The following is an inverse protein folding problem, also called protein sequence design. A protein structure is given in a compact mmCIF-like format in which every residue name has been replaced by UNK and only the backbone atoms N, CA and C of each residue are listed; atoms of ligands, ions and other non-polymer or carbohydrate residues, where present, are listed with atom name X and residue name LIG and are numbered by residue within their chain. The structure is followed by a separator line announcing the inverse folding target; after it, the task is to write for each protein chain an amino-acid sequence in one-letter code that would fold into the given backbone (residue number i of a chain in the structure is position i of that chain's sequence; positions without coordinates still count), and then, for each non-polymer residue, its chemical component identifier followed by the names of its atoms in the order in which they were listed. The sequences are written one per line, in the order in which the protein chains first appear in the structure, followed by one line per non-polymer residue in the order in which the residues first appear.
data_IF_819841580146
#
_entry.id   IF_819841580146
#
_cell.length_a   1.000
_cell.length_b   1.000
_cell.length_c   1.000
_cell.angle_alpha   90.00
_cell.angle_beta   90.00
_cell.angle_gamma   90.00
#
_symmetry.space_group_name_H-M   'P 1'
#
loop_
_entity.id
_entity.type
_entity.pdbx_description
1 polymer ?
#
# COMPACT_ATOMS: atom_id res chain seq x y z
N UNK A 1 2.01 11.61 11.57
CA UNK A 1 1.12 12.04 12.41
C UNK A 1 1.91 13.54 12.23
N UNK A 2 2.71 13.67 13.18
CA UNK A 2 3.30 14.98 13.25
C UNK A 2 4.28 15.71 12.38
N UNK A 3 4.85 14.80 11.20
CA UNK A 3 5.64 15.11 9.91
C UNK A 3 4.26 15.68 9.09
N UNK A 4 3.34 14.77 9.01
CA UNK A 4 2.02 15.28 8.45
C UNK A 4 1.08 17.11 8.86
N UNK A 5 1.25 17.44 10.00
CA UNK A 5 0.47 18.68 10.61
C UNK A 5 1.50 19.38 10.31
N UNK A 6 2.78 19.06 10.24
CA UNK A 6 3.92 19.82 10.27
C UNK A 6 4.14 20.58 8.55
N UNK A 7 3.68 19.84 7.40
CA UNK A 7 3.51 19.81 6.36
C UNK A 7 2.43 20.72 5.91
N UNK A 8 1.24 20.50 6.51
CA UNK A 8 0.10 21.63 6.40
C UNK A 8 0.21 22.89 6.78
N UNK A 9 1.16 22.81 8.15
CA UNK A 9 1.53 24.45 8.64
C UNK A 9 2.54 24.90 7.85
N UNK A 10 3.55 24.40 7.44
CA UNK A 10 4.54 24.63 6.53
C UNK A 10 3.79 25.12 5.12
N UNK A 11 2.72 24.13 4.93
CA UNK A 11 2.38 24.76 3.05
C UNK A 11 1.62 26.06 3.92
N UNK A 12 0.70 26.21 4.74
CA UNK A 12 -0.39 27.40 5.09
C UNK A 12 0.42 28.73 5.08
N UNK A 13 2.04 28.54 5.88
CA UNK A 13 2.48 29.89 5.86
C UNK A 13 3.01 30.23 5.12
N UNK A 14 3.69 29.08 3.89
CA UNK A 14 4.04 29.50 2.23
C UNK A 14 3.13 30.67 2.19
N UNK A 15 1.93 29.79 1.60
CA UNK A 15 0.85 29.84 1.20
C UNK A 15 0.83 31.56 1.93
N UNK A 16 0.60 32.05 3.07
CA UNK A 16 0.22 33.07 3.66
C UNK A 16 1.32 34.46 3.41
N UNK A 17 2.97 33.97 3.43
CA UNK A 17 4.28 34.77 3.42
C UNK A 17 3.83 35.08 1.67
N UNK A 18 3.02 34.12 0.81
CA UNK A 18 3.46 34.72 -0.31
C UNK A 18 2.24 35.54 -1.20
N UNK A 19 0.86 35.34 -0.68
CA UNK A 19 0.00 36.71 -0.11
C UNK A 19 0.20 37.65 0.31
N UNK A 20 1.52 37.97 0.86
CA UNK A 20 1.60 39.72 1.82
C UNK A 20 1.78 40.95 0.86
N UNK A 21 2.99 40.24 -0.47
CA UNK A 21 3.71 41.10 -1.04
C UNK A 21 3.43 41.47 -2.31
N UNK A 22 1.73 41.13 -2.88
CA UNK A 22 1.15 41.04 -4.28
C UNK A 22 2.06 40.61 -5.11
N UNK A 23 1.48 39.90 -6.55
CA UNK A 23 1.99 39.59 -7.59
C UNK A 23 2.94 38.24 -7.74
N UNK A 24 3.27 37.43 -7.03
CA UNK A 24 4.35 36.56 -7.04
C UNK A 24 5.01 36.99 -8.67
N UNK A 25 6.41 36.43 -8.29
CA UNK A 25 7.46 36.43 -9.20
C UNK A 25 7.49 35.67 -10.64
N UNK A 26 7.21 35.75 -11.68
CA UNK A 26 6.97 34.69 -12.44
C UNK A 26 8.40 33.00 -12.39
N UNK A 27 9.40 33.63 -11.96
CA UNK A 27 10.35 33.08 -11.66
C UNK A 27 9.75 31.55 -10.57
N UNK A 28 9.48 32.30 -9.49
CA UNK A 28 8.82 31.98 -8.03
C UNK A 28 7.78 30.37 -8.84
N UNK A 29 6.91 31.49 -9.45
CA UNK A 29 6.05 30.43 -9.71
C UNK A 29 6.10 29.22 -10.46
N UNK A 30 7.09 29.52 -11.51
CA UNK A 30 7.81 28.52 -12.45
C UNK A 30 8.48 27.63 -11.98
N UNK A 31 9.53 27.68 -10.77
CA UNK A 31 10.14 27.04 -10.01
C UNK A 31 9.13 26.04 -9.37
N UNK A 32 8.27 26.45 -8.17
CA UNK A 32 7.20 25.97 -7.86
C UNK A 32 6.48 24.93 -8.83
N UNK A 33 6.13 25.28 -9.97
CA UNK A 33 5.10 24.33 -10.36
C UNK A 33 6.02 23.41 -11.70
N UNK A 34 7.61 23.27 -11.68
CA UNK A 34 8.62 22.26 -11.96
C UNK A 34 8.81 21.65 -10.97
N UNK A 35 8.56 21.81 -9.99
CA UNK A 35 9.11 20.86 -8.94
C UNK A 35 7.54 19.94 -8.11
N UNK A 36 6.78 20.91 -8.35
CA UNK A 36 5.01 19.52 -8.39
C UNK A 36 5.15 19.05 -9.46
N UNK A 37 5.15 19.52 -10.57
CA UNK A 37 5.01 18.62 -11.75
C UNK A 37 6.56 17.06 -11.57
N UNK A 38 7.34 18.04 -11.43
CA UNK A 38 8.83 16.79 -11.04
C UNK A 38 8.23 15.69 -10.12
N UNK A 39 7.63 16.09 -9.11
CA UNK A 39 6.93 15.15 -7.58
C UNK A 39 5.82 14.71 -8.02
N UNK A 40 5.62 15.16 -8.93
CA UNK A 40 4.10 14.38 -9.25
C UNK A 40 4.25 13.41 -10.38
N UNK A 41 5.31 13.47 -11.51
CA UNK A 41 5.55 12.68 -11.91
C UNK A 41 6.62 10.94 -11.33
N UNK A 42 7.67 11.93 -10.49
CA UNK A 42 8.08 10.80 -9.34
C UNK A 42 7.35 9.93 -8.62
N UNK A 43 5.98 10.23 -8.05
CA UNK A 43 5.23 9.68 -7.03
C UNK A 43 4.73 8.76 -8.19
N UNK A 44 4.27 9.29 -9.47
CA UNK A 44 3.42 8.28 -10.36
C UNK A 44 4.04 7.25 -10.68
N UNK A 45 5.28 7.16 -11.30
CA UNK A 45 6.52 5.97 -11.39
C UNK A 45 6.86 5.27 -10.79
N UNK A 46 7.05 5.79 -9.01
CA UNK A 46 7.60 5.01 -7.87
C UNK A 46 6.04 4.47 -7.56
N UNK A 47 5.12 4.87 -7.42
CA UNK A 47 3.37 3.94 -7.41
C UNK A 47 3.26 3.32 -8.08
N UNK A 48 3.48 3.37 -9.62
CA UNK A 48 3.00 2.10 -10.62
C UNK A 48 4.15 0.82 -9.87
N UNK A 49 5.18 1.10 -9.79
CA UNK A 49 6.40 0.20 -9.95
C UNK A 49 6.04 -0.43 -8.36
N UNK A 50 5.75 0.38 -7.16
CA UNK A 50 5.53 -0.56 -5.88
C UNK A 50 3.95 -1.01 -6.07
N UNK A 51 3.09 -0.89 -6.74
CA UNK A 51 1.73 -1.52 -7.15
C UNK A 51 2.39 -3.09 -8.08
N UNK A 52 3.09 -2.10 -8.92
CA UNK A 52 3.65 -3.79 -9.65
C UNK A 52 3.95 -4.59 -8.25
N UNK A 53 5.06 -4.51 -7.70
CA UNK A 53 5.90 -5.30 -7.09
C UNK A 53 5.13 -6.02 -5.69
N UNK A 54 4.00 -5.37 -5.39
CA UNK A 54 2.96 -6.16 -4.19
C UNK A 54 2.17 -6.60 -4.69
N UNK A 55 1.77 -6.34 -6.21
CA UNK A 55 1.02 -7.30 -7.08
C UNK A 55 1.46 -8.64 -6.87
N UNK A 56 3.02 -8.62 -7.53
CA UNK A 56 3.98 -9.97 -7.98
C UNK A 56 4.20 -10.16 -6.69
N UNK A 57 4.08 -9.49 -5.52
CA UNK A 57 4.57 -10.62 -4.11
C UNK A 57 3.49 -11.10 -3.92
N UNK A 58 2.17 -10.74 -3.77
CA UNK A 58 0.87 -11.28 -3.48
C UNK A 58 0.57 -12.59 -3.77
N UNK A 59 0.70 -12.66 -5.45
CA UNK A 59 1.07 -13.95 -5.82
C UNK A 59 1.43 -15.14 -5.24
N UNK A 60 2.99 -14.35 -5.01
CA UNK A 60 3.97 -15.87 -4.23
C UNK A 60 3.82 -15.58 -3.03
N UNK A 61 3.48 -14.78 -2.09
CA UNK A 61 2.32 -15.35 -0.84
C UNK A 61 1.78 -15.87 -0.53
N UNK A 62 0.95 -15.44 -1.57
CA UNK A 62 -0.49 -16.93 -1.44
C UNK A 62 -0.33 -18.11 -1.90
N UNK A 63 0.89 -18.25 -3.09
CA UNK A 63 1.45 -19.37 -2.78
C UNK A 63 2.31 -19.97 -1.69
N UNK A 64 3.24 -19.43 -1.64
CA UNK A 64 3.93 -19.45 0.25
C UNK A 64 3.24 -20.51 1.19
N UNK A 65 1.99 -19.21 1.53
CA UNK A 65 0.98 -19.33 2.43
C UNK A 65 0.07 -20.78 2.10
N UNK A 66 0.07 -21.50 1.15
CA UNK A 66 -0.98 -22.23 0.92
C UNK A 66 0.08 -23.66 1.06
N UNK A 67 1.28 -23.39 0.48
CA UNK A 67 2.59 -24.43 0.60
C UNK A 67 2.70 -24.92 2.06
N UNK A 68 2.64 -23.76 2.57
CA UNK A 68 3.44 -24.35 4.04
C UNK A 68 2.18 -24.33 5.03
N UNK A 69 0.91 -24.12 4.98
CA UNK A 69 -0.22 -24.97 5.26
C UNK A 69 -0.35 -26.51 4.63
N UNK A 70 0.37 -27.11 3.96
CA UNK A 70 -0.01 -28.43 3.14
C UNK A 70 -0.92 -28.26 2.03
N UNK A 71 -1.20 -27.38 1.48
CA UNK A 71 -2.54 -27.20 0.49
C UNK A 71 -2.37 -26.31 -0.77
N UNK A 72 -2.89 -26.53 -1.93
CA UNK A 72 -3.43 -25.39 -2.92
C UNK A 72 -3.76 -24.22 -2.57
N UNK A 73 -3.13 -23.55 -3.51
CA UNK A 73 -3.75 -22.28 -3.27
C UNK A 73 -4.93 -21.97 -3.68
N UNK A 74 -5.96 -21.14 -2.60
CA UNK A 74 -7.41 -21.41 -2.77
C UNK A 74 -7.44 -20.20 -4.52
N UNK A 75 -6.78 -19.77 -4.55
CA UNK A 75 -6.70 -18.52 -5.54
C UNK A 75 -5.66 -19.17 -6.79
N UNK A 76 -5.93 -18.79 -8.20
CA UNK A 76 -4.50 -18.81 -8.97
C UNK A 76 -4.18 -17.35 -9.15
N UNK A 77 -2.96 -17.40 -9.67
CA UNK A 77 -2.19 -16.40 -10.25
C UNK A 77 -3.04 -15.18 -10.92
N UNK A 78 -3.67 -15.36 -12.16
CA UNK A 78 -4.25 -14.54 -12.69
C UNK A 78 -5.38 -13.75 -11.73
N UNK A 79 -6.49 -14.72 -11.43
CA UNK A 79 -7.39 -14.37 -10.51
C UNK A 79 -6.97 -13.43 -9.16
N UNK A 80 -5.76 -13.23 -8.42
CA UNK A 80 -4.84 -12.36 -8.07
C UNK A 80 -4.79 -11.43 -8.32
N UNK A 81 -4.21 -11.29 -10.01
CA UNK A 81 -3.85 -10.05 -10.58
C UNK A 81 -4.62 -9.04 -10.93
N UNK A 82 -5.83 -10.12 -11.59
CA UNK A 82 -7.13 -9.87 -12.34
C UNK A 82 -7.95 -8.77 -11.05
N UNK A 83 -7.97 -9.40 -10.23
CA UNK A 83 -8.29 -8.41 -8.51
C UNK A 83 -8.14 -7.20 -8.26
N UNK A 84 -6.27 -7.18 -8.28
CA UNK A 84 -5.79 -6.01 -8.30
C UNK A 84 -6.09 -5.04 -9.21
N UNK A 85 -6.31 -5.48 -10.97
CA UNK A 85 -6.62 -4.79 -11.74
C UNK A 85 -7.81 -4.11 -11.79
N UNK A 86 -8.41 -4.55 -11.61
CA UNK A 86 -10.29 -4.46 -12.29
C UNK A 86 -10.91 -3.29 -10.95
N UNK A 87 -10.86 -2.15 -11.74
CA UNK A 87 -12.15 -1.40 -10.74
C UNK A 87 -13.03 -2.10 -10.08
N UNK A 88 -13.26 -1.55 -9.00
CA UNK A 88 -14.62 -1.76 -7.77
C UNK A 88 -13.93 -3.36 -7.20
N UNK A 89 -13.28 -4.50 -8.44
CA UNK A 89 -13.56 -5.78 -7.64
C UNK A 89 -12.11 -5.27 -6.70
N UNK A 90 -10.81 -4.40 -7.03
CA UNK A 90 -9.82 -4.10 -6.45
C UNK A 90 -10.25 -3.68 -4.35
N UNK A 91 -11.16 -3.42 -4.84
CA UNK A 91 -11.88 -3.05 -2.89
C UNK A 91 -11.94 -4.39 -2.24
N UNK A 92 -12.19 -5.41 -3.04
CA UNK A 92 -12.67 -6.84 -2.26
C UNK A 92 -11.30 -7.89 -2.27
N UNK A 93 -10.84 -8.19 -2.99
CA UNK A 93 -10.63 -9.03 -3.67
C UNK A 93 -8.60 -8.82 -2.79
N UNK A 94 -8.06 -8.21 -2.84
CA UNK A 94 -6.73 -7.45 -2.68
C UNK A 94 -7.32 -8.24 -0.57
N UNK A 95 -7.83 -7.48 -0.46
CA UNK A 95 -8.18 -7.78 1.11
C UNK A 95 -8.28 -9.03 1.66
N UNK A 96 -8.95 -9.64 0.52
CA UNK A 96 -9.25 -11.25 0.90
C UNK A 96 -7.92 -12.57 0.61
N UNK A 97 -7.86 -11.76 -0.35
CA UNK A 97 -5.88 -12.39 -0.69
C UNK A 97 -5.26 -12.48 0.46
N UNK A 98 -4.90 -11.39 1.21
CA UNK A 98 -3.84 -10.69 2.14
C UNK A 98 -4.37 -11.49 3.40
N UNK A 99 -5.51 -11.82 3.57
CA UNK A 99 -6.45 -12.37 4.77
C UNK A 99 -5.76 -13.81 4.61
N UNK A 100 -5.86 -14.51 3.76
CA UNK A 100 -5.79 -15.96 2.95
C UNK A 100 -4.39 -16.10 3.19
N UNK A 101 -3.21 -14.86 2.92
CA UNK A 101 -1.99 -15.26 3.27
C UNK A 101 -1.36 -15.26 4.72
N UNK A 102 -2.51 -14.26 5.19
CA UNK A 102 -1.91 -13.96 6.74
C UNK A 102 -2.40 -15.61 7.73
N UNK A 103 -3.63 -16.13 7.27
CA UNK A 103 -4.47 -17.47 7.80
C UNK A 103 -3.26 -18.84 7.27
N UNK A 104 -2.51 -18.73 6.28
CA UNK A 104 -1.37 -19.77 5.98
C UNK A 104 -0.45 -19.68 6.85
N UNK A 105 0.26 -17.96 6.60
CA UNK A 105 1.28 -17.52 7.36
C UNK A 105 1.24 -17.87 9.19
N UNK A 106 -0.01 -17.23 9.51
CA UNK A 106 0.25 -18.09 11.12
C UNK A 106 -0.46 -20.03 11.37
N UNK A 107 -0.39 -20.75 10.41
CA UNK A 107 -0.54 -21.95 10.24
C UNK A 107 -1.78 -22.82 11.03
N UNK A 108 -3.17 -21.88 10.62
CA UNK A 108 -3.76 -21.51 11.30
C UNK A 108 -5.06 -22.87 10.07
N UNK A 109 -5.78 -23.48 11.22
CA UNK A 109 -6.58 -24.63 10.64
C UNK A 109 -7.30 -24.44 9.02
N UNK A 110 -7.18 -25.20 8.26
CA UNK A 110 -7.71 -25.44 7.22
C UNK A 110 -9.36 -25.13 6.85
N UNK A 111 -9.74 -25.57 7.57
CA UNK A 111 -11.10 -25.43 7.95
C UNK A 111 -11.81 -24.12 8.34
N UNK A 112 -10.91 -23.92 9.05
CA UNK A 112 -11.11 -22.17 9.67
C UNK A 112 -11.24 -21.40 8.95
N UNK A 113 -12.41 -20.42 9.22
CA UNK A 113 -12.46 -18.91 8.07
C UNK A 113 -11.33 -17.98 7.98
N UNK A 114 -10.55 -17.46 7.40
CA UNK A 114 -9.66 -16.32 7.34
C UNK A 114 -9.93 -15.29 8.33
N UNK A 115 -9.42 -15.23 9.64
CA UNK A 115 -9.58 -13.65 10.28
C UNK A 115 -8.67 -12.76 9.47
N UNK A 116 -8.85 -11.82 9.72
CA UNK A 116 -7.94 -10.70 9.46
C UNK A 116 -7.55 -10.06 10.32
N UNK A 117 -6.19 -9.25 10.43
CA UNK A 117 -5.99 -8.90 11.98
C UNK A 117 -6.47 -7.87 11.36
N UNK A 118 -6.43 -6.83 12.70
CA UNK A 118 -6.68 -5.31 13.04
C UNK A 118 -5.94 -4.31 12.27
N UNK A 119 -4.81 -4.63 11.73
CA UNK A 119 -3.84 -4.27 10.81
C UNK A 119 -4.34 -4.01 9.53
N UNK A 120 -4.35 -5.44 9.27
CA UNK A 120 -4.94 -5.60 7.65
C UNK A 120 -6.01 -5.01 7.35
N UNK A 121 -7.15 -5.29 8.47
CA UNK A 121 -8.71 -4.42 8.60
C UNK A 121 -8.16 -2.69 8.20
N UNK A 122 -7.24 -2.33 9.00
CA UNK A 122 -6.78 -0.73 9.40
C UNK A 122 -6.72 -0.48 7.83
N UNK A 123 -5.97 -0.79 7.10
CA UNK A 123 -5.25 -0.84 5.50
C UNK A 123 -6.14 -1.34 4.83
N UNK A 124 -7.45 -2.03 4.67
CA UNK A 124 -8.07 -2.12 4.20
C UNK A 124 -9.05 -1.26 4.06
N UNK A 125 -9.44 -0.82 5.19
CA UNK A 125 -10.17 0.78 5.46
C UNK A 125 -9.45 1.76 4.49
N UNK A 126 -8.30 2.02 4.91
CA UNK A 126 -7.42 2.75 4.16
C UNK A 126 -7.35 2.82 2.64
N UNK A 127 -7.18 1.39 2.02
CA UNK A 127 -6.60 1.52 0.79
C UNK A 127 -8.66 1.67 -0.19
N UNK A 128 -9.15 1.42 0.65
CA UNK A 128 -10.59 2.04 0.24
C UNK A 128 -11.31 3.16 0.10
N UNK A 129 -10.79 3.75 1.25
CA UNK A 129 -10.62 5.28 1.04
C UNK A 129 -9.86 5.70 0.03
N UNK A 130 -8.60 6.02 -0.28
CA UNK A 130 -7.97 6.03 -0.97
C UNK A 130 -8.55 5.68 -2.42
N UNK A 131 -9.23 4.71 -2.64
CA UNK A 131 -9.84 4.12 -4.34
C UNK A 131 -11.24 5.25 -4.15
N UNK A 132 -11.71 5.58 -3.62
CA UNK A 132 -13.05 6.53 -3.57
C UNK A 132 -12.98 7.85 -3.92
N UNK A 133 -11.44 8.22 -2.96
CA UNK A 133 -11.00 9.61 -3.25
C UNK A 133 -10.68 9.32 -4.78
N UNK A 134 -9.58 8.63 -5.31
CA UNK A 134 -9.25 8.56 -6.49
C UNK A 134 -10.62 8.60 -7.90
N UNK A 135 -11.60 7.72 -7.40
CA UNK A 135 -12.87 7.54 -8.50
C UNK A 135 -13.25 9.26 -8.68
N UNK A 136 -13.34 9.89 -7.17
CA UNK A 136 -13.88 10.87 -6.86
C UNK A 136 -13.46 11.93 -7.31
N UNK A 137 -11.97 12.40 -7.30
CA UNK A 137 -10.91 12.90 -8.40
C UNK A 137 -11.22 12.98 -9.75
N UNK A 138 -11.61 11.21 -9.94
CA UNK A 138 -11.52 11.46 -11.75
C UNK A 138 -12.53 11.90 -12.38
N UNK A 139 -13.66 11.49 -11.44
CA UNK A 139 -14.94 12.17 -11.66
C UNK A 139 -15.01 14.17 -11.65
N UNK A 140 -14.75 14.20 -10.92
CA UNK A 140 -14.40 15.97 -10.68
C UNK A 140 -13.32 16.49 -11.39
N UNK A 141 -12.70 15.84 -12.14
CA UNK A 141 -12.06 16.24 -13.40
C UNK A 141 -12.57 16.84 -14.82
N UNK A 142 -13.94 16.17 -14.94
CA UNK A 142 -14.79 16.46 -15.92
C UNK A 142 -15.24 17.31 -16.29
N UNK A 143 -15.58 18.37 -14.86
CA UNK A 143 -16.03 20.17 -14.45
C UNK A 143 -14.90 21.17 -14.90
N UNK A 144 -15.43 22.17 -15.77
CA UNK A 144 -14.89 23.29 -15.58
C UNK A 144 -15.42 24.26 -14.82
N UNK A 145 -14.07 25.35 -14.36
CA UNK A 145 -14.42 26.04 -13.92
C UNK A 145 -13.17 26.20 -12.84
N UNK A 146 -13.12 27.89 -12.71
CA UNK A 146 -12.07 28.79 -11.18
C UNK A 146 -11.94 28.03 -9.68
N UNK A 147 -13.66 27.81 -9.49
CA UNK A 147 -13.46 26.99 -8.19
C UNK A 147 -13.30 25.47 -8.09
N UNK A 148 -13.25 24.83 -9.68
CA UNK A 148 -13.08 23.66 -9.79
C UNK A 148 -11.46 23.38 -9.38
N UNK A 149 -10.87 24.27 -9.90
CA UNK A 149 -9.25 24.15 -9.83
C UNK A 149 -8.58 24.86 -8.55
N UNK A 150 -9.52 25.01 -7.55
CA UNK A 150 -9.04 25.54 -6.22
C UNK A 150 -9.02 24.41 -5.37
N UNK A 151 -11.05 23.57 -5.87
CA UNK A 151 -10.97 22.47 -5.09
C UNK A 151 -10.27 21.76 -5.26
N UNK A 152 -9.69 21.40 -6.82
CA UNK A 152 -8.89 20.42 -6.73
C UNK A 152 -7.48 20.27 -6.09
N UNK A 153 -6.71 21.26 -5.79
CA UNK A 153 -5.39 21.46 -5.08
C UNK A 153 -5.24 20.86 -3.46
N UNK A 154 -6.62 21.39 -3.06
CA UNK A 154 -7.16 20.63 -1.76
C UNK A 154 -7.48 19.07 -2.07
N UNK A 155 -8.11 18.61 -3.19
CA UNK A 155 -8.36 17.46 -3.03
C UNK A 155 -7.23 16.50 -3.49
N UNK A 156 -6.90 16.87 -4.01
CA UNK A 156 -5.39 16.55 -4.74
C UNK A 156 -4.64 15.99 -3.52
N UNK A 157 -4.07 17.26 -2.97
CA UNK A 157 -3.32 16.80 -1.26
C UNK A 157 -3.48 15.63 -0.47
N UNK A 158 -5.51 15.63 -0.15
CA UNK A 158 -5.64 14.66 0.57
C UNK A 158 -5.87 13.62 -0.29
N UNK A 159 -5.77 13.01 -1.50
CA UNK A 159 -5.38 11.86 -2.42
C UNK A 159 -4.00 11.36 -1.59
N UNK A 160 -2.80 12.47 -2.18
CA UNK A 160 -1.48 12.37 -2.22
C UNK A 160 -1.36 11.66 -0.48
N UNK A 161 -1.73 12.41 0.38
CA UNK A 161 -2.08 12.41 1.94
C UNK A 161 -2.53 10.20 2.45
N UNK A 162 -3.45 10.35 1.77
CA UNK A 162 -4.05 9.04 1.54
C UNK A 162 -2.97 7.84 0.94
N UNK A 163 -2.69 8.32 -0.21
CA UNK A 163 -1.94 7.42 -1.04
C UNK A 163 -0.20 7.34 -0.01
N UNK A 164 0.21 8.39 0.56
CA UNK A 164 1.10 7.56 1.01
C UNK A 164 1.05 6.84 2.58
N UNK A 165 -0.20 7.00 3.40
CA UNK A 165 -0.81 6.47 4.12
C UNK A 165 -0.76 5.08 3.99
N UNK A 166 -1.60 4.80 2.76
CA UNK A 166 -1.35 3.68 2.19
C UNK A 166 -0.29 2.87 1.93
N UNK A 167 0.62 3.60 1.23
CA UNK A 167 1.75 2.44 0.85
C UNK A 167 2.81 2.52 1.97
N UNK A 168 2.88 3.26 3.05
CA UNK A 168 3.38 3.34 4.69
C UNK A 168 2.46 1.63 5.14
N UNK A 169 1.20 1.57 5.14
CA UNK A 169 0.52 0.42 5.88
C UNK A 169 0.98 -0.47 4.84
N UNK A 170 0.78 -0.47 3.44
CA UNK A 170 1.32 -1.34 2.32
C UNK A 170 2.55 -2.32 2.90
N UNK A 171 3.34 -1.32 2.71
CA UNK A 171 5.02 -1.80 3.03
C UNK A 171 5.16 -2.71 4.28
N UNK A 172 4.07 -1.79 5.44
CA UNK A 172 4.48 -2.58 7.16
C UNK A 172 3.58 -4.14 6.52
N UNK A 173 2.66 -4.29 6.08
CA UNK A 173 1.87 -5.25 6.02
C UNK A 173 2.65 -6.58 5.27
N UNK A 174 3.24 -5.81 4.02
CA UNK A 174 3.92 -6.79 3.50
C UNK A 174 4.97 -7.25 4.00
N UNK A 175 5.66 -6.38 4.80
CA UNK A 175 7.24 -7.12 5.66
C UNK A 175 7.31 -7.99 6.45
N UNK A 176 5.54 -7.24 7.65
CA UNK A 176 5.04 -8.35 8.67
C UNK A 176 4.56 -9.82 7.65
N UNK A 177 4.07 -10.09 7.22
CA UNK A 177 3.56 -11.35 5.99
C UNK A 177 4.89 -11.96 5.69
N UNK A 178 5.92 -11.03 5.13
CA UNK A 178 6.90 -11.74 4.49
C UNK A 178 7.89 -12.16 5.40
N UNK A 179 8.10 -11.72 6.62
CA UNK A 179 8.74 -12.21 7.98
C UNK A 179 7.91 -13.34 8.37
N UNK A 180 6.44 -13.82 8.72
CA UNK A 180 5.74 -14.69 8.69
C UNK A 180 6.26 -15.58 8.12
N UNK A 181 6.02 -15.40 6.82
CA UNK A 181 6.63 -16.88 5.33
C UNK A 181 7.90 -17.30 5.36
N UNK A 182 8.50 -16.20 5.62
CA UNK A 182 10.16 -16.40 5.68
C UNK A 182 10.38 -17.83 6.39
N UNK A 183 11.10 -18.69 6.11
CA UNK A 183 11.87 -19.95 6.38
C UNK A 183 12.19 -19.45 7.97
N UNK A 184 11.58 -20.43 8.71
CA UNK A 184 11.59 -20.38 10.33
C UNK A 184 13.22 -20.84 10.18
N UNK A 185 14.31 -20.74 10.64
CA UNK A 185 15.39 -21.45 11.09
C UNK A 185 15.48 -22.44 12.30
N UNK A 186 15.44 -23.23 10.95
CA UNK A 186 15.12 -24.80 12.26
C UNK A 186 16.64 -24.45 13.16
N UNK A 187 16.36 -24.92 14.13
CA UNK A 187 17.69 -24.81 14.99
C UNK A 187 18.80 -26.12 14.36
N UNK A 188 20.00 -25.80 14.13
CA UNK A 188 20.68 -26.80 13.93
C UNK A 188 20.65 -27.67 14.84
N UNK A 189 20.03 -29.04 13.82
CA UNK A 189 19.42 -30.14 14.49
C UNK A 189 20.87 -30.54 14.59
N UNK A 190 21.44 -30.18 15.97
CA UNK A 190 23.01 -31.40 16.32
C UNK A 190 22.46 -32.82 16.44
N UNK A 191 22.89 -33.66 15.50
CA UNK A 191 22.59 -35.08 15.34
C UNK A 191 23.45 -35.51 16.31
N UNK A 192 23.32 -35.78 17.94
CA UNK A 192 24.41 -36.58 18.65
C UNK A 192 23.99 -38.19 18.35
N UNK A 193 25.21 -38.41 17.76
CA UNK A 193 25.70 -39.81 17.49
C UNK A 193 26.32 -40.15 18.91
N UNK A 194 25.59 -41.31 19.37
CA UNK A 194 25.87 -41.82 20.39
C UNK A 194 26.65 -43.10 19.60
N UNK A 195 28.17 -43.19 19.34
CA UNK A 195 29.00 -43.98 19.26
C UNK A 195 28.55 -45.30 20.39
N UNK A 196 28.16 -46.95 20.07
CA UNK A 196 27.89 -47.53 20.89
C UNK A 196 29.24 -48.23 20.29
N UNK A 197 29.97 -48.04 21.36
CA UNK A 197 31.60 -49.15 21.67
C UNK A 197 30.78 -50.35 21.79
N UNK A 198 30.81 -51.57 21.22
CA UNK A 198 30.23 -52.98 21.69
C UNK A 198 31.51 -53.26 22.51
N UNK A 199 31.66 -53.94 23.30
CA UNK A 199 32.43 -55.36 24.13
C UNK A 199 32.02 -56.39 23.53
#
# INVERSE_FOLDING_TARGET
MAVLAAGAEIWRYVLLVLSRSGALSAGVVSASDMLVAGAGWLVTVLGLLTGLLVVAWSVRAARAGAERGGRVASRSGREIVVGWLVPVVNLSVPGSVLAEIEHGALDRPADARPRPSRQLLVWWAVWAVGVVLAITVFALSFRTGVQARADGVVLHAVVDLVAAAVAVLTARLVSALSMLLGPVRAPVRETLVTVRTGD
#
